data_IF_008553959166
#
_entry.id   IF_008553959166
#
_cell.length_a   1.000
_cell.length_b   1.000
_cell.length_c   1.000
_cell.angle_alpha   90.00
_cell.angle_beta   90.00
_cell.angle_gamma   90.00
#
_symmetry.space_group_name_H-M   'P 1'
#
loop_
_entity.id
_entity.type
_entity.pdbx_description
1 polymer ?
#
# COMPACT_ATOMS: atom_id res chain seq x y z
N UNK A 1 -12.01 3.22 9.66
CA UNK A 1 -13.31 2.78 10.70
C UNK A 1 -12.80 3.38 11.66
N UNK A 2 -12.95 5.20 12.05
CA UNK A 2 -12.38 5.79 13.07
C UNK A 2 -12.50 5.28 14.44
N UNK A 3 -13.99 4.75 14.65
CA UNK A 3 -14.84 4.09 16.09
C UNK A 3 -13.44 3.07 16.78
N UNK A 4 -13.26 2.09 16.03
CA UNK A 4 -12.57 0.72 15.70
C UNK A 4 -10.81 1.24 15.18
N UNK A 5 -10.36 1.88 15.14
CA UNK A 5 -9.12 2.58 14.96
C UNK A 5 -8.53 1.71 13.54
N UNK A 6 -9.02 1.54 12.72
CA UNK A 6 -9.12 0.68 11.79
C UNK A 6 -8.50 1.67 10.33
N UNK A 7 -7.34 1.54 9.50
CA UNK A 7 -6.80 2.12 8.84
C UNK A 7 -6.66 1.03 7.14
N UNK A 8 -7.13 1.05 6.13
CA UNK A 8 -7.40 0.12 5.33
C UNK A 8 -6.38 0.91 4.05
N UNK A 9 -5.32 0.67 3.65
CA UNK A 9 -4.82 1.11 2.08
C UNK A 9 -4.78 0.02 1.38
N UNK A 10 -5.01 1.03 0.19
CA UNK A 10 -5.11 0.09 -1.47
C UNK A 10 -3.86 0.94 -2.25
N UNK A 11 -2.62 -0.25 -1.91
CA UNK A 11 -1.43 0.27 -2.47
C UNK A 11 -1.64 -0.07 -4.36
N UNK A 12 -1.79 1.00 -4.90
CA UNK A 12 -1.57 0.84 -6.63
C UNK A 12 0.18 0.29 -6.71
N UNK A 13 0.14 -0.80 -7.89
CA UNK A 13 0.99 -1.45 -7.74
C UNK A 13 2.49 -0.77 -8.81
N UNK A 14 2.11 0.15 -9.45
CA UNK A 14 2.70 1.48 -9.89
C UNK A 14 3.70 1.98 -8.89
N UNK A 15 2.68 2.88 -8.32
CA UNK A 15 3.01 4.10 -7.68
C UNK A 15 3.37 3.26 -5.87
N UNK A 16 3.66 2.42 -5.83
CA UNK A 16 4.28 2.04 -4.47
C UNK A 16 5.16 0.94 -4.65
N UNK A 17 5.66 0.57 -6.00
CA UNK A 17 6.74 0.25 -6.30
C UNK A 17 6.00 -1.43 -5.69
N UNK A 18 5.34 -2.63 -6.17
CA UNK A 18 5.08 -3.45 -5.98
C UNK A 18 6.33 -4.47 -6.65
N UNK A 19 6.72 -5.36 -5.55
CA UNK A 19 7.57 -6.26 -5.67
C UNK A 19 7.17 -7.45 -6.54
N UNK A 20 6.23 -7.77 -7.43
CA UNK A 20 5.30 -8.75 -8.21
C UNK A 20 5.44 -7.87 -9.65
N UNK A 21 4.51 -6.87 -9.53
CA UNK A 21 3.68 -6.46 -10.86
C UNK A 21 5.57 -5.72 -11.57
N UNK A 22 6.37 -5.14 -10.61
CA UNK A 22 7.61 -4.40 -11.62
C UNK A 22 7.52 -3.69 -12.82
N UNK A 23 6.74 -2.69 -12.74
CA UNK A 23 6.65 -1.48 -13.65
C UNK A 23 7.79 -1.01 -13.84
N UNK A 24 8.40 -0.95 -14.55
CA UNK A 24 9.48 0.39 -14.49
C UNK A 24 9.30 0.93 -15.99
N UNK A 25 9.41 2.30 -16.11
CA UNK A 25 8.68 3.35 -16.65
C UNK A 25 10.23 3.56 -17.70
N UNK A 26 10.01 3.50 -19.49
CA UNK A 26 11.07 3.59 -20.02
C UNK A 26 11.74 5.06 -19.62
N UNK A 27 10.80 6.11 -20.24
CA UNK A 27 10.72 7.92 -20.03
C UNK A 27 11.59 8.05 -18.45
N UNK A 28 11.96 9.08 -17.92
CA UNK A 28 12.29 9.54 -16.98
C UNK A 28 12.21 8.72 -16.02
N UNK A 29 13.30 7.32 -16.05
CA UNK A 29 13.11 6.29 -15.62
C UNK A 29 14.00 6.89 -13.99
N UNK A 30 14.82 7.80 -13.99
CA UNK A 30 15.09 8.27 -12.19
C UNK A 30 14.25 8.82 -11.83
N UNK A 31 13.24 9.96 -12.27
CA UNK A 31 12.72 10.57 -11.73
C UNK A 31 11.67 9.77 -11.30
N UNK A 32 11.19 8.21 -11.90
CA UNK A 32 10.64 7.33 -11.24
C UNK A 32 10.65 7.10 -10.28
N UNK A 33 12.18 6.33 -10.11
CA UNK A 33 12.62 6.01 -9.34
C UNK A 33 13.05 6.30 -7.97
N UNK A 34 13.26 7.63 -8.11
CA UNK A 34 12.94 8.42 -7.35
C UNK A 34 11.57 8.46 -6.39
N UNK A 35 10.90 9.41 -7.48
CA UNK A 35 9.23 9.13 -6.75
C UNK A 35 8.84 8.11 -5.95
N UNK A 36 8.83 6.64 -6.76
CA UNK A 36 8.54 5.50 -6.06
C UNK A 36 9.06 5.43 -4.63
N UNK A 37 10.65 5.30 -4.82
CA UNK A 37 11.33 5.32 -3.82
C UNK A 37 10.83 6.14 -2.31
N UNK A 38 10.04 7.33 -2.34
CA UNK A 38 9.88 8.48 -1.83
C UNK A 38 8.32 7.94 -1.25
N UNK A 39 7.86 7.78 -1.83
CA UNK A 39 6.43 6.56 -1.96
C UNK A 39 6.76 5.99 -0.83
N UNK A 40 7.41 4.57 -1.07
CA UNK A 40 7.54 3.66 -0.35
C UNK A 40 8.07 4.57 1.19
N UNK A 41 8.80 5.02 1.23
CA UNK A 41 9.78 5.91 2.41
C UNK A 41 8.32 6.19 3.27
N UNK A 42 7.53 6.60 2.53
CA UNK A 42 6.46 7.63 3.47
C UNK A 42 5.55 6.66 3.34
N UNK A 43 5.30 5.79 2.91
CA UNK A 43 4.31 4.32 3.40
C UNK A 43 5.12 3.95 4.49
N UNK A 44 6.06 3.77 4.69
CA UNK A 44 6.59 3.02 6.02
C UNK A 44 6.47 3.94 7.39
N UNK A 45 6.67 5.09 7.57
CA UNK A 45 6.22 6.49 8.27
C UNK A 45 5.21 6.52 8.36
N UNK A 46 4.18 7.02 7.59
CA UNK A 46 2.56 6.63 7.58
C UNK A 46 1.93 4.77 8.50
N UNK A 47 2.32 4.62 8.12
CA UNK A 47 2.36 3.06 8.79
C UNK A 47 2.88 2.92 10.10
N UNK A 48 4.66 3.32 10.55
CA UNK A 48 4.55 3.11 12.03
C UNK A 48 4.16 4.55 12.95
N UNK A 49 3.57 5.47 12.42
CA UNK A 49 2.70 6.45 13.12
C UNK A 49 2.03 5.99 13.47
N UNK A 50 0.81 5.12 12.77
CA UNK A 50 -0.73 4.72 12.61
C UNK A 50 -0.26 3.67 13.98
N UNK A 51 0.39 2.78 13.48
CA UNK A 51 0.35 1.97 14.81
C UNK A 51 1.10 2.33 15.92
N UNK A 52 1.80 3.54 16.08
CA UNK A 52 1.79 4.04 17.52
C UNK A 52 0.48 4.89 18.10
N UNK A 53 -0.38 5.54 17.17
CA UNK A 53 -1.47 6.09 18.02
C UNK A 53 -2.53 4.86 17.45
N UNK A 54 -2.24 3.84 17.62
CA UNK A 54 -3.26 2.23 18.00
C UNK A 54 -4.00 2.02 17.10
N UNK A 55 -3.93 2.54 15.73
CA UNK A 55 -4.45 1.89 14.73
C UNK A 55 -4.01 0.68 13.87
N UNK A 56 -5.04 -0.58 13.53
CA UNK A 56 -4.96 -1.37 13.33
C UNK A 56 -4.93 -1.21 11.62
N UNK A 57 -3.54 -1.34 11.19
CA UNK A 57 -3.15 -0.74 9.76
C UNK A 57 -3.41 -2.23 8.51
N UNK A 58 -4.46 -2.13 8.00
CA UNK A 58 -4.34 -3.27 6.85
C UNK A 58 -3.81 -2.61 5.43
N UNK A 59 -2.87 -3.24 4.70
CA UNK A 59 -2.57 -3.00 3.32
C UNK A 59 -2.77 -3.57 2.20
N UNK A 60 -3.15 -4.13 1.24
CA UNK A 60 -3.27 -4.70 0.49
C UNK A 60 -3.26 -3.83 -1.83
N UNK A 61 -2.05 -5.00 -2.17
CA UNK A 61 -1.60 -4.58 -3.14
C UNK A 61 -3.38 -4.63 -4.36
N UNK A 62 -2.87 -3.46 -4.69
CA UNK A 62 -4.42 -3.87 -6.48
C UNK A 62 -4.25 -5.03 -7.14
N UNK A 63 -2.82 -5.56 -7.41
CA UNK A 63 -3.43 -6.76 -8.16
C UNK A 63 -3.87 -7.79 -7.29
N UNK A 64 -3.93 -7.59 -6.14
CA UNK A 64 -4.33 -8.84 -5.53
C UNK A 64 -6.00 -8.78 -4.90
N UNK A 65 -6.61 -7.23 -4.73
CA UNK A 65 -7.63 -7.31 -5.43
C UNK A 65 -8.31 -7.20 -6.74
N UNK A 66 -7.87 -6.77 -7.47
CA UNK A 66 -8.39 -7.23 -8.90
C UNK A 66 -8.39 -8.79 -9.10
N UNK A 67 -7.47 -9.54 -8.82
CA UNK A 67 -7.57 -11.08 -8.67
C UNK A 67 -8.56 -11.83 -7.72
N UNK A 68 -8.78 -10.88 -6.58
CA UNK A 68 -9.73 -11.95 -5.84
C UNK A 68 -10.35 -10.85 -4.67
N UNK A 69 -11.11 -10.19 -4.85
CA UNK A 69 -11.29 -9.01 -3.97
C UNK A 69 -12.35 -9.58 -2.59
N UNK A 70 -12.32 -11.09 -2.44
CA UNK A 70 -13.12 -11.84 -1.34
C UNK A 70 -11.96 -11.95 -0.37
N UNK A 71 -10.72 -12.39 -0.44
CA UNK A 71 -9.87 -12.61 -0.48
C UNK A 71 -9.44 -11.79 0.76
N UNK A 72 -9.63 -10.39 0.45
CA UNK A 72 -8.71 -9.23 1.24
C UNK A 72 -10.03 -8.97 2.46
N UNK A 73 -11.45 -8.70 1.73
CA UNK A 73 -12.30 -8.70 2.96
C UNK A 73 -12.43 -10.08 4.20
N UNK A 74 -12.12 -11.30 4.29
CA UNK A 74 -11.73 -12.14 4.96
C UNK A 74 -10.75 -11.75 5.66
N UNK A 75 -9.96 -10.78 5.68
CA UNK A 75 -8.58 -10.46 6.81
C UNK A 75 -9.07 -9.11 7.75
N UNK A 76 -10.09 -8.54 7.19
CA UNK A 76 -10.73 -7.01 7.82
C UNK A 76 -11.79 -7.12 8.74
N UNK A 77 -12.64 -8.65 8.40
CA UNK A 77 -13.40 -9.25 9.12
C UNK A 77 -13.12 -10.02 9.99
N UNK A 78 -13.14 -9.97 11.66
CA UNK A 78 -12.61 -11.24 12.42
C UNK A 78 -14.03 -12.05 12.15
#
# INVERSE_FOLDING_TARGET
FQKEKVAIFIDGCFWHGCPRCKTQPKTNAEYWKLKIANNQKRDKEVKKQLIRDGWKVFRFWEHEIKKNPNRVMNKIVF
#
